data_IF_382376590846
#
_entry.id   IF_382376590846
#
_cell.length_a   1.000
_cell.length_b   1.000
_cell.length_c   1.000
_cell.angle_alpha   90.00
_cell.angle_beta   90.00
_cell.angle_gamma   90.00
#
_symmetry.space_group_name_H-M   'P 1'
#
loop_
_entity.id
_entity.type
_entity.pdbx_description
1 polymer ?
#
# COMPACT_ATOMS: atom_id res chain seq x y z
N UNK A 1 -42.33 -1.23 52.52
CA UNK A 1 -42.35 -0.37 51.28
C UNK A 1 -40.61 -0.06 50.87
N UNK A 2 -39.48 -0.76 51.90
CA UNK A 2 -38.38 -0.05 51.34
C UNK A 2 -37.67 -1.24 50.06
N UNK A 3 -37.76 -2.38 49.82
CA UNK A 3 -37.77 -3.33 48.98
C UNK A 3 -37.41 -2.79 47.52
N UNK A 4 -38.55 -2.19 47.28
CA UNK A 4 -38.87 -1.48 46.27
C UNK A 4 -38.35 -0.30 45.46
N UNK A 5 -37.50 0.44 46.26
CA UNK A 5 -36.72 1.60 46.69
C UNK A 5 -35.53 1.07 46.15
N UNK A 6 -34.91 -0.21 46.41
CA UNK A 6 -33.79 -0.86 46.57
C UNK A 6 -33.25 -1.60 44.95
N UNK A 7 -34.60 -1.91 44.64
CA UNK A 7 -34.94 -2.64 43.66
C UNK A 7 -34.42 -1.47 42.07
N UNK A 8 -35.68 -0.15 42.49
CA UNK A 8 -34.95 0.78 41.56
C UNK A 8 -34.04 1.17 41.14
N UNK A 9 -33.75 1.70 42.61
CA UNK A 9 -32.07 2.19 42.49
C UNK A 9 -30.82 1.59 41.48
N UNK A 10 -30.81 0.28 41.47
CA UNK A 10 -30.18 -0.53 41.32
C UNK A 10 -30.09 -0.77 39.45
N UNK A 11 -31.64 -0.46 38.85
CA UNK A 11 -32.12 -0.62 38.22
C UNK A 11 -31.76 0.38 37.28
N UNK A 12 -31.37 2.44 37.52
CA UNK A 12 -31.66 3.01 37.04
C UNK A 12 -29.77 3.17 37.14
N UNK A 13 -29.52 2.23 37.96
CA UNK A 13 -27.69 2.62 38.34
C UNK A 13 -27.15 1.61 37.52
N UNK A 14 -27.61 0.86 36.80
CA UNK A 14 -27.30 -0.55 35.67
C UNK A 14 -27.76 0.63 34.49
N UNK A 15 -28.65 0.77 34.28
CA UNK A 15 -28.98 1.33 33.17
C UNK A 15 -28.28 2.62 32.71
N UNK A 16 -28.06 3.75 33.82
CA UNK A 16 -26.64 4.19 33.82
C UNK A 16 -25.28 3.52 33.34
N UNK A 17 -25.09 2.95 34.02
CA UNK A 17 -23.51 2.36 33.26
C UNK A 17 -23.54 1.85 32.05
N UNK A 18 -25.05 0.88 31.81
CA UNK A 18 -24.82 0.54 30.22
C UNK A 18 -24.75 1.79 29.26
N UNK A 19 -25.91 2.79 29.46
CA UNK A 19 -25.27 4.51 28.50
C UNK A 19 -24.21 4.81 28.39
N UNK A 20 -23.23 4.75 30.00
CA UNK A 20 -21.80 5.12 29.82
C UNK A 20 -21.20 4.56 29.07
N UNK A 21 -21.24 3.01 29.27
CA UNK A 21 -20.51 2.25 28.28
C UNK A 21 -20.53 2.50 26.80
N UNK A 22 -21.92 2.90 26.10
CA UNK A 22 -22.47 2.83 25.19
C UNK A 22 -22.04 4.38 24.36
N UNK A 23 -21.29 5.01 25.14
CA UNK A 23 -20.70 5.97 25.26
C UNK A 23 -19.37 6.67 24.59
N UNK A 24 -18.56 5.08 25.02
CA UNK A 24 -17.18 5.32 25.10
C UNK A 24 -16.75 4.84 23.25
N UNK A 25 -17.93 4.08 22.61
CA UNK A 25 -17.77 3.82 21.53
C UNK A 25 -17.30 5.18 20.39
N UNK A 26 -15.94 5.62 20.41
CA UNK A 26 -15.22 6.68 19.93
C UNK A 26 -14.78 5.86 18.90
N UNK A 27 -15.02 6.82 17.23
CA UNK A 27 -15.44 6.19 16.23
C UNK A 27 -13.71 5.26 16.17
N UNK A 28 -14.24 3.98 15.23
CA UNK A 28 -12.97 3.33 14.82
C UNK A 28 -12.32 3.52 13.89
N UNK A 29 -11.30 4.27 13.70
CA UNK A 29 -10.56 5.02 12.72
C UNK A 29 -10.40 3.85 11.10
N UNK A 30 -11.22 3.68 10.64
CA UNK A 30 -11.52 2.76 9.83
C UNK A 30 -11.13 2.87 8.26
N UNK A 31 -9.94 3.37 8.29
CA UNK A 31 -8.98 3.70 7.19
C UNK A 31 -7.84 3.70 7.33
N UNK A 32 -6.66 2.86 6.78
CA UNK A 32 -6.86 1.83 5.38
C UNK A 32 -7.90 0.70 5.71
N UNK A 33 -8.22 0.37 4.91
CA UNK A 33 -8.76 -0.84 4.74
C UNK A 33 -8.70 -2.65 5.31
N UNK A 34 -7.47 -2.39 3.64
CA UNK A 34 -6.89 -3.10 3.66
C UNK A 34 -4.88 -2.04 3.72
N UNK A 35 -3.92 -3.27 3.65
CA UNK A 35 -2.76 -3.20 3.69
C UNK A 35 -1.76 -3.94 2.54
N UNK A 36 -0.57 -3.51 2.47
CA UNK A 36 0.04 -3.71 1.16
C UNK A 36 1.57 -3.59 1.85
N UNK A 37 2.16 -4.79 2.22
CA UNK A 37 3.86 -4.15 1.99
C UNK A 37 4.45 -4.35 1.20
N UNK A 38 5.26 -3.42 0.55
CA UNK A 38 6.32 -3.22 -0.67
C UNK A 38 7.59 -3.26 -0.62
N UNK A 39 8.11 -3.64 -1.19
CA UNK A 39 9.60 -4.03 -1.67
C UNK A 39 9.92 -3.74 -3.27
N UNK A 40 10.61 -2.72 -2.99
CA UNK A 40 11.21 -1.66 -4.31
C UNK A 40 12.80 -2.21 -4.48
N UNK A 41 13.18 -2.54 -5.80
CA UNK A 41 14.28 -2.85 -6.35
C UNK A 41 14.52 -1.74 -7.55
N UNK A 42 15.52 -1.63 -7.67
CA UNK A 42 16.40 -0.42 -8.40
C UNK A 42 17.42 -0.72 -9.11
N UNK A 43 17.39 -1.44 -10.76
CA UNK A 43 18.53 -2.26 -11.07
C UNK A 43 19.24 -1.12 -11.91
N UNK A 44 20.06 -1.06 -11.36
CA UNK A 44 21.40 -0.36 -12.26
C UNK A 44 22.38 -1.21 -13.69
N UNK A 45 22.63 -0.69 -15.08
CA UNK A 45 23.28 -1.15 -15.77
C UNK A 45 24.96 -1.03 -15.07
N UNK A 46 26.08 -1.47 -15.55
CA UNK A 46 27.02 -1.31 -15.58
C UNK A 46 27.72 -0.02 -15.78
N UNK A 47 26.75 1.27 -16.03
CA UNK A 47 26.91 2.50 -16.77
C UNK A 47 26.56 3.38 -15.62
N UNK A 48 25.80 2.96 -14.85
CA UNK A 48 25.13 3.94 -13.79
C UNK A 48 23.84 4.09 -14.41
N UNK A 49 23.12 3.46 -15.14
CA UNK A 49 21.78 3.63 -15.50
C UNK A 49 20.79 2.80 -14.71
N UNK A 50 19.44 3.75 -14.37
CA UNK A 50 18.89 3.07 -14.22
C UNK A 50 17.93 2.09 -15.03
N UNK A 51 17.96 1.30 -15.69
CA UNK A 51 17.37 0.30 -16.28
C UNK A 51 16.14 -0.44 -15.95
N UNK A 52 15.77 -0.70 -14.75
CA UNK A 52 14.57 -1.28 -14.28
C UNK A 52 14.26 -1.15 -13.18
N UNK A 53 12.66 -0.94 -12.37
CA UNK A 53 12.38 -0.94 -11.45
C UNK A 53 11.41 -2.23 -10.96
N UNK A 54 11.67 -2.79 -10.17
CA UNK A 54 10.89 -4.10 -9.86
C UNK A 54 10.17 -4.22 -8.04
N UNK A 55 8.74 -3.65 -8.09
CA UNK A 55 8.02 -3.27 -7.62
C UNK A 55 7.54 -4.89 -6.94
N UNK A 56 7.25 -5.24 -6.42
CA UNK A 56 6.51 -6.29 -5.54
C UNK A 56 5.42 -5.77 -4.25
N UNK A 57 4.57 -6.17 -4.21
CA UNK A 57 3.38 -6.05 -3.71
C UNK A 57 3.35 -7.26 -2.57
N UNK A 58 3.39 -7.22 -1.22
CA UNK A 58 2.72 -8.74 -0.54
C UNK A 58 1.33 -7.83 0.13
N UNK A 59 0.04 -8.43 -0.35
CA UNK A 59 -0.80 -8.30 0.29
C UNK A 59 -1.24 -9.20 1.80
N UNK A 60 -2.07 -8.17 2.58
CA UNK A 60 -2.69 -8.65 3.45
C UNK A 60 -3.46 -10.09 3.86
N UNK A 61 -3.34 -11.05 4.94
CA UNK A 61 -3.96 -12.34 4.74
C UNK A 61 -5.46 -12.38 5.02
N UNK A 62 -6.13 -11.27 4.78
CA UNK A 62 -7.88 -11.38 4.79
C UNK A 62 -8.01 -11.07 3.42
N UNK A 63 -7.46 -10.30 2.41
CA UNK A 63 -7.48 -10.44 1.05
C UNK A 63 -7.24 -11.28 0.24
N UNK A 64 -5.63 -11.98 0.32
CA UNK A 64 -5.59 -12.97 0.07
C UNK A 64 -6.27 -14.14 0.30
N UNK A 65 -6.70 -14.91 1.33
CA UNK A 65 -7.71 -15.57 1.20
C UNK A 65 -8.77 -15.48 0.84
N UNK A 66 -9.73 -14.11 1.01
CA UNK A 66 -10.59 -14.35 0.09
C UNK A 66 -10.49 -14.05 -1.96
N UNK A 67 -9.83 -13.41 -2.09
CA UNK A 67 -8.78 -13.34 -3.42
C UNK A 67 -8.74 -14.93 -3.78
N UNK A 68 -7.70 -15.55 -3.69
CA UNK A 68 -7.14 -17.08 -3.23
C UNK A 68 -8.42 -17.64 -3.25
N UNK A 69 -9.56 -17.89 -2.83
CA UNK A 69 -10.53 -18.29 -2.48
C UNK A 69 -11.84 -18.10 -3.79
N UNK A 70 -12.05 -16.92 -4.03
CA UNK A 70 -12.87 -16.24 -5.22
C UNK A 70 -12.04 -17.14 -7.34
N UNK A 71 -11.05 -17.37 -6.77
CA UNK A 71 -9.94 -17.61 -7.85
C UNK A 71 -10.25 -19.07 -8.25
N UNK A 72 -9.57 -20.15 -7.32
CA UNK A 72 -10.14 -21.06 -6.83
C UNK A 72 -11.40 -21.72 -7.45
N UNK A 73 -12.43 -21.20 -7.37
CA UNK A 73 -13.99 -21.00 -7.23
C UNK A 73 -14.23 -20.87 -9.02
N UNK A 74 -13.46 -20.05 -9.63
CA UNK A 74 -13.96 -19.67 -11.01
C UNK A 74 -12.81 -20.44 -11.86
N UNK A 75 -11.25 -20.45 -11.23
CA UNK A 75 -10.57 -21.45 -12.43
C UNK A 75 -10.53 -22.60 -11.86
N UNK A 76 -10.80 -23.00 -10.51
CA UNK A 76 -9.98 -24.97 -10.36
C UNK A 76 -8.51 -24.41 -9.44
N UNK A 77 -7.61 -23.76 -9.71
CA UNK A 77 -6.67 -24.31 -9.83
C UNK A 77 -5.72 -22.77 -9.57
N UNK A 78 -4.72 -22.81 -9.24
CA UNK A 78 -3.76 -21.53 -8.87
C UNK A 78 -3.11 -21.22 -10.30
N UNK A 79 -2.59 -22.58 -10.53
CA UNK A 79 -1.51 -22.37 -12.07
C UNK A 79 -2.20 -22.11 -13.02
N UNK A 80 -3.90 -21.87 -13.25
CA UNK A 80 -4.93 -21.10 -14.09
C UNK A 80 -5.51 -20.15 -13.82
N UNK A 81 -5.84 -19.69 -12.52
CA UNK A 81 -6.38 -18.45 -11.64
C UNK A 81 -5.68 -17.30 -11.64
N UNK A 82 -4.27 -17.44 -11.26
CA UNK A 82 -3.16 -16.67 -10.66
C UNK A 82 -3.03 -15.81 -11.88
N UNK A 83 -2.18 -16.19 -13.04
CA UNK A 83 -1.98 -15.96 -13.87
C UNK A 83 -3.37 -14.22 -14.59
N UNK A 84 -4.48 -14.95 -14.90
CA UNK A 84 -5.71 -14.29 -15.06
C UNK A 84 -5.84 -13.17 -13.98
N UNK A 85 -5.73 -13.69 -12.55
CA UNK A 85 -5.78 -12.14 -11.83
C UNK A 85 -4.99 -11.18 -11.95
N UNK A 86 -3.04 -11.91 -12.20
CA UNK A 86 -2.79 -10.64 -12.21
C UNK A 86 -2.76 -10.18 -13.62
N UNK A 87 -3.80 -10.62 -14.65
CA UNK A 87 -3.88 -9.92 -15.70
C UNK A 87 -4.82 -8.69 -15.84
N UNK A 88 -5.57 -8.96 -14.94
CA UNK A 88 -6.84 -8.17 -14.03
C UNK A 88 -6.68 -7.23 -13.11
N UNK A 89 -5.54 -7.34 -12.84
CA UNK A 89 -5.38 -6.43 -11.34
C UNK A 89 -4.28 -5.71 -12.12
N UNK A 90 -3.46 -5.64 -13.50
CA UNK A 90 -2.69 -4.88 -14.17
C UNK A 90 -3.18 -4.21 -15.13
N UNK A 91 -4.36 -4.63 -15.72
CA UNK A 91 -5.34 -4.00 -16.69
C UNK A 91 -5.90 -2.69 -15.45
N UNK A 92 -6.39 -2.97 -14.48
CA UNK A 92 -7.14 -2.17 -13.61
C UNK A 92 -6.13 -1.15 -13.18
N UNK A 93 -5.01 -1.46 -12.94
CA UNK A 93 -4.25 -0.03 -12.22
C UNK A 93 -3.51 0.39 -13.20
N UNK A 94 -3.92 -0.06 -14.36
CA UNK A 94 -3.21 1.24 -15.35
C UNK A 94 -4.08 2.64 -15.48
N UNK A 95 -5.18 2.12 -15.30
CA UNK A 95 -5.81 3.94 -15.34
C UNK A 95 -5.24 4.97 -13.96
N UNK A 96 -4.17 4.17 -13.02
CA UNK A 96 -3.51 4.80 -12.16
C UNK A 96 -2.40 4.63 -11.95
N UNK A 97 -1.93 4.82 -13.43
CA UNK A 97 -0.08 4.62 -13.53
C UNK A 97 0.38 3.21 -12.40
N UNK A 98 -0.32 2.49 -12.44
CA UNK A 98 0.29 0.82 -11.77
C UNK A 98 0.38 1.87 -9.98
N UNK A 99 -0.34 2.40 -9.56
CA UNK A 99 -0.14 3.01 -8.15
C UNK A 99 1.31 3.52 -7.92
N UNK A 100 2.28 3.70 -9.26
CA UNK A 100 3.58 3.96 -8.66
C UNK A 100 3.90 5.19 -9.64
N UNK A 101 4.62 6.20 -9.19
CA UNK A 101 5.48 7.16 -9.46
C UNK A 101 6.92 7.71 -9.15
N UNK A 102 7.57 7.66 -10.25
CA UNK A 102 9.05 8.16 -10.16
C UNK A 102 9.08 9.55 -10.82
N UNK A 103 9.94 10.04 -10.15
CA UNK A 103 10.65 11.43 -10.41
C UNK A 103 12.05 11.31 -9.87
N UNK A 104 12.54 12.18 -10.90
CA UNK A 104 14.20 11.85 -10.86
C UNK A 104 14.45 13.91 -11.12
N UNK A 105 15.04 14.33 -10.18
CA UNK A 105 15.35 15.71 -9.92
C UNK A 105 14.23 16.82 -10.36
N UNK A 106 13.33 16.14 -9.76
CA UNK A 106 11.73 16.47 -9.47
C UNK A 106 11.21 16.42 -11.18
N UNK A 107 11.89 15.90 -11.88
CA UNK A 107 11.22 15.58 -13.44
C UNK A 107 10.47 13.84 -13.25
N UNK A 108 9.23 14.19 -13.70
CA UNK A 108 8.28 13.25 -13.19
C UNK A 108 8.83 12.00 -15.08
N UNK A 109 8.92 10.94 -14.28
CA UNK A 109 9.24 10.32 -15.31
C UNK A 109 8.04 9.10 -16.01
N UNK A 110 7.54 9.51 -17.08
CA UNK A 110 6.47 8.22 -17.22
C UNK A 110 6.78 6.67 -17.24
N UNK A 111 6.08 6.25 -16.30
CA UNK A 111 6.08 4.39 -16.23
C UNK A 111 5.11 3.55 -17.44
N UNK A 112 6.10 3.07 -18.26
CA UNK A 112 4.91 2.09 -19.39
C UNK A 112 4.65 0.93 -18.43
N UNK A 113 3.73 -0.12 -19.23
CA UNK A 113 2.85 -1.27 -18.17
C UNK A 113 4.00 -1.70 -17.72
N UNK A 114 3.93 -2.28 -16.33
CA UNK A 114 5.00 -3.19 -16.39
C UNK A 114 4.83 -5.15 -17.01
N UNK A 115 6.02 -5.37 -17.41
CA UNK A 115 6.43 -6.44 -18.15
C UNK A 115 7.77 -6.57 -17.88
N UNK A 116 7.92 -8.50 -17.18
CA UNK A 116 6.95 -9.01 -17.05
C UNK A 116 6.30 -8.81 -15.74
N UNK A 117 4.72 -9.27 -15.28
CA UNK A 117 4.42 -9.04 -14.07
C UNK A 117 3.75 -10.71 -13.22
N UNK A 118 4.03 -11.19 -12.55
CA UNK A 118 3.56 -12.54 -11.79
C UNK A 118 2.82 -12.22 -10.57
N UNK A 119 1.46 -13.17 -10.28
CA UNK A 119 1.25 -12.81 -9.02
C UNK A 119 1.48 -14.43 -8.24
N UNK A 120 1.85 -14.56 -7.50
CA UNK A 120 2.62 -15.78 -6.77
C UNK A 120 1.65 -15.78 -5.13
N UNK A 121 1.97 -17.15 -4.76
CA UNK A 121 1.52 -17.11 -3.00
C UNK A 121 2.83 -17.53 -2.57
N UNK A 122 2.99 -17.10 -0.78
CA UNK A 122 4.34 -17.53 -0.10
C UNK A 122 3.63 -17.89 1.01
N UNK A 123 4.12 -18.41 2.05
CA UNK A 123 3.58 -18.37 3.58
C UNK A 123 4.19 -17.28 4.41
N UNK A 124 3.46 -16.92 5.04
CA UNK A 124 3.74 -16.13 6.03
C UNK A 124 2.57 -16.33 7.67
N UNK A 125 3.48 -16.60 8.31
CA UNK A 125 3.23 -16.82 9.88
C UNK A 125 1.36 -17.72 9.87
N UNK A 126 2.00 -18.76 8.53
CA UNK A 126 0.68 -19.77 9.07
C UNK A 126 0.03 -19.56 7.82
N UNK A 127 -0.22 -18.54 6.96
CA UNK A 127 -1.26 -18.44 6.12
C UNK A 127 -0.58 -18.50 4.71
N UNK A 128 -1.30 -18.49 3.57
CA UNK A 128 -1.09 -18.35 2.32
C UNK A 128 -1.79 -17.28 2.15
N UNK A 129 -0.56 -16.30 1.38
CA UNK A 129 -0.45 -14.71 1.09
C UNK A 129 -0.12 -14.48 -0.36
N UNK A 130 -0.80 -13.22 -1.11
CA UNK A 130 -0.42 -12.99 -2.76
C UNK A 130 0.80 -11.78 -2.52
N UNK A 131 1.53 -12.75 -3.49
CA UNK A 131 2.54 -11.59 -3.60
C UNK A 131 2.43 -11.14 -5.41
N UNK A 132 2.36 -9.69 -5.73
CA UNK A 132 2.44 -9.50 -7.12
C UNK A 132 3.50 -8.93 -7.28
N UNK A 133 4.27 -8.97 -8.15
CA UNK A 133 5.55 -8.38 -8.51
C UNK A 133 5.33 -7.88 -10.15
N UNK A 134 5.94 -6.79 -10.46
CA UNK A 134 5.91 -5.82 -10.96
C UNK A 134 7.10 -5.64 -11.83
N UNK A 135 8.03 -5.38 -13.14
CA UNK A 135 8.54 -5.42 -13.87
C UNK A 135 8.78 -4.19 -14.56
N UNK A 136 8.83 -2.71 -14.12
CA UNK A 136 8.97 -1.80 -14.93
C UNK A 136 10.41 -1.33 -15.47
N UNK A 137 10.59 -1.86 -16.67
CA UNK A 137 11.30 -1.38 -17.72
C UNK A 137 11.51 0.76 -18.04
N UNK A 138 13.14 0.86 -18.17
CA UNK A 138 13.02 2.36 -18.32
C UNK A 138 13.61 2.07 -19.74
N UNK A 139 12.71 2.77 -20.84
CA UNK A 139 12.96 1.67 -22.70
C UNK A 139 14.28 2.67 -23.35
N UNK A 140 15.01 3.65 -22.13
CA UNK A 140 16.30 4.37 -22.74
C UNK A 140 17.33 3.96 -21.56
N UNK A 141 17.40 3.25 -20.48
CA UNK A 141 18.59 3.75 -19.42
C UNK A 141 18.41 5.18 -19.14
N UNK A 142 18.11 5.67 -17.63
CA UNK A 142 18.13 6.87 -17.31
C UNK A 142 19.60 6.95 -16.47
N UNK A 143 20.62 7.87 -16.52
CA UNK A 143 22.29 7.97 -16.10
C UNK A 143 21.33 8.49 -14.43
N UNK A 144 21.95 8.53 -13.74
CA UNK A 144 21.49 8.87 -12.64
C UNK A 144 22.59 8.92 -11.74
N UNK A 145 23.90 9.09 -11.96
CA UNK A 145 25.24 9.76 -11.16
C UNK A 145 24.64 10.99 -11.17
N UNK A 146 25.37 11.48 -9.69
CA UNK A 146 24.67 12.83 -9.41
C UNK A 146 23.53 13.38 -9.27
N UNK A 147 22.54 12.80 -9.26
CA UNK A 147 21.04 12.63 -9.35
C UNK A 147 20.18 12.18 -7.71
N UNK A 148 18.86 12.85 -7.88
CA UNK A 148 18.10 12.38 -6.67
C UNK A 148 16.87 11.54 -7.27
N UNK A 149 16.62 10.25 -7.12
CA UNK A 149 15.48 9.40 -7.26
C UNK A 149 14.19 9.72 -6.01
N UNK A 150 12.89 9.81 -6.62
CA UNK A 150 12.26 9.93 -5.75
C UNK A 150 11.13 8.60 -6.35
N UNK A 151 10.58 7.77 -5.60
CA UNK A 151 9.79 7.07 -5.78
C UNK A 151 8.55 6.94 -4.74
N UNK A 152 7.22 6.52 -5.35
CA UNK A 152 6.21 6.42 -4.17
C UNK A 152 5.40 5.17 -5.05
N UNK A 153 4.85 4.62 -4.12
CA UNK A 153 3.75 3.80 -4.33
C UNK A 153 1.97 3.83 -3.86
N UNK A 154 1.44 4.54 -4.40
CA UNK A 154 0.23 4.60 -3.48
C UNK A 154 -1.13 4.59 -4.30
N UNK A 155 -2.37 3.77 -3.53
CA UNK A 155 -3.59 3.98 -3.96
C UNK A 155 -4.20 5.50 -3.72
N UNK A 156 -4.64 6.25 -5.13
CA UNK A 156 -4.92 7.69 -5.11
C UNK A 156 -6.02 8.13 -4.25
N UNK A 157 -6.70 6.55 -3.90
CA UNK A 157 -8.45 6.90 -3.42
C UNK A 157 -8.15 6.93 -1.28
N UNK A 158 -6.43 6.48 -1.40
CA UNK A 158 -6.15 5.94 0.00
C UNK A 158 -7.32 4.89 0.88
N UNK A 159 -7.19 3.79 0.27
CA UNK A 159 -8.53 2.90 0.73
C UNK A 159 -7.51 1.52 1.11
N UNK A 160 -6.25 1.53 0.05
CA UNK A 160 -5.30 0.62 0.91
C UNK A 160 -4.09 1.42 1.21
N UNK A 161 -3.29 0.73 1.89
CA UNK A 161 -2.35 1.11 3.11
C UNK A 161 -1.55 0.67 2.10
N UNK A 162 -0.16 1.56 1.58
CA UNK A 162 0.68 0.79 0.46
C UNK A 162 2.13 1.03 1.46
N UNK A 163 2.87 0.23 2.14
CA UNK A 163 4.19 0.95 2.77
C UNK A 163 5.68 -0.22 2.84
N UNK A 164 5.92 0.56 2.89
CA UNK A 164 7.74 -0.05 3.30
C UNK A 164 7.91 0.08 4.24
N UNK A 165 8.09 -0.95 5.09
CA UNK A 165 8.36 -1.50 6.31
C UNK A 165 9.57 -1.01 7.30
N UNK A 166 10.71 -0.75 6.38
CA UNK A 166 11.84 -0.15 6.99
C UNK A 166 13.14 -0.12 5.13
N UNK A 167 14.48 0.35 5.73
CA UNK A 167 14.73 0.20 4.39
C UNK A 167 15.63 -1.08 4.08
N UNK A 168 15.43 -2.22 4.58
CA UNK A 168 15.14 -3.26 3.92
C UNK A 168 14.50 -3.86 2.57
N UNK A 169 13.67 -3.48 2.45
CA UNK A 169 12.18 -3.17 1.98
C UNK A 169 12.78 -2.35 0.28
N UNK A 170 13.97 -1.82 0.57
CA UNK A 170 14.53 -1.36 -0.56
C UNK A 170 16.02 -1.87 -1.28
N UNK A 171 16.35 -1.90 -2.47
CA UNK A 171 17.48 -2.75 -3.07
C UNK A 171 18.51 -1.69 -4.15
N UNK A 172 19.33 -1.54 -3.83
CA UNK A 172 20.04 -1.29 -5.53
C UNK A 172 20.44 -2.50 -6.11
N UNK A 173 20.56 -2.63 -6.88
CA UNK A 173 21.06 -4.00 -7.61
C UNK A 173 22.04 -3.28 -8.78
N UNK A 174 22.98 -3.70 -8.44
CA UNK A 174 24.26 -3.57 -9.35
C UNK A 174 25.17 -1.71 -9.02
N UNK A 175 24.76 -1.61 -7.71
CA UNK A 175 25.37 -0.55 -6.88
C UNK A 175 26.83 -0.39 -6.78
N UNK A 176 27.46 -0.82 -7.39
CA UNK A 176 28.93 -1.25 -8.06
C UNK A 176 29.11 0.14 -8.59
N UNK A 177 28.37 0.47 -10.00
CA UNK A 177 28.37 1.19 -11.19
C UNK A 177 28.18 2.88 -10.46
N UNK A 178 27.64 3.07 -9.04
CA UNK A 178 27.97 4.18 -8.77
C UNK A 178 27.37 3.91 -7.42
N UNK A 179 27.82 5.39 -6.00
CA UNK A 179 27.63 4.60 -5.32
C UNK A 179 26.16 5.64 -4.43
N UNK A 180 25.45 5.36 -4.02
CA UNK A 180 24.11 6.09 -3.72
C UNK A 180 23.43 5.41 -2.46
N UNK A 181 23.06 6.66 -1.58
CA UNK A 181 21.93 6.20 -0.22
C UNK A 181 21.01 6.22 -0.71
N UNK A 182 20.04 4.81 0.28
CA UNK A 182 18.82 5.01 0.05
C UNK A 182 18.14 5.50 1.79
N UNK A 183 16.81 5.90 1.38
CA UNK A 183 15.82 6.39 3.05
C UNK A 183 14.36 6.56 1.77
N UNK A 184 13.86 5.93 3.76
CA UNK A 184 12.44 6.45 3.78
C UNK A 184 12.11 7.60 4.07
N UNK A 185 11.25 8.03 3.38
CA UNK A 185 10.64 9.22 3.98
C UNK A 185 9.11 9.30 4.16
N UNK A 186 8.86 9.01 5.69
CA UNK A 186 7.50 8.86 5.92
C UNK A 186 6.49 9.88 5.89
N UNK A 187 4.93 9.68 5.67
CA UNK A 187 4.33 10.84 5.40
C UNK A 187 3.60 11.82 6.26
N UNK A 188 3.58 12.95 6.33
CA UNK A 188 3.54 13.81 7.74
C UNK A 188 2.50 14.64 7.41
N UNK A 189 1.24 14.12 6.92
CA UNK A 189 -0.15 14.64 6.62
C UNK A 189 -0.86 15.79 7.93
N UNK A 190 -0.96 17.18 7.11
CA UNK A 190 -1.46 17.82 8.26
C UNK A 190 -2.49 17.62 8.42
N UNK A 191 -3.04 17.88 10.02
CA UNK A 191 -4.80 17.44 11.20
C UNK A 191 -5.54 17.56 9.97
N UNK A 192 -6.10 18.59 9.16
CA UNK A 192 -6.83 18.63 8.42
C UNK A 192 -6.99 17.43 7.12
N UNK A 193 -5.97 17.32 6.43
CA UNK A 193 -6.16 15.84 6.18
C UNK A 193 -6.41 14.65 6.71
N UNK A 194 -5.75 14.75 8.29
CA UNK A 194 -5.97 13.13 8.66
C UNK A 194 -7.87 13.32 8.95
N UNK A 195 -8.42 14.65 9.67
CA UNK A 195 -9.79 14.96 9.81
C UNK A 195 -10.61 14.34 8.93
N UNK A 196 -10.07 14.78 7.38
CA UNK A 196 -10.71 14.42 6.30
C UNK A 196 -10.79 13.33 6.25
N UNK A 197 -9.78 12.60 5.85
CA UNK A 197 -9.82 11.11 5.70
C UNK A 197 -10.47 10.53 6.69
N UNK A 198 -10.78 10.31 7.75
CA UNK A 198 -11.08 10.13 9.25
C UNK A 198 -12.53 10.43 8.80
N UNK A 199 -13.08 11.32 8.01
CA UNK A 199 -14.65 11.52 7.83
C UNK A 199 -15.66 10.77 6.92
N UNK A 200 -13.92 10.00 5.92
CA UNK A 200 -14.58 9.35 4.52
C UNK A 200 -15.93 8.69 4.51
N UNK A 201 -15.88 8.10 5.35
CA UNK A 201 -17.35 6.59 5.57
C UNK A 201 -18.20 7.35 5.81
N UNK A 202 -18.66 8.23 6.50
CA UNK A 202 -20.13 9.76 6.72
C UNK A 202 -19.82 10.66 5.69
N UNK A 203 -18.97 11.24 4.59
CA UNK A 203 -19.48 12.15 3.92
C UNK A 203 -18.44 11.93 2.37
N UNK A 204 -18.55 11.24 1.19
CA UNK A 204 -17.82 10.79 0.11
C UNK A 204 -18.26 11.49 -0.52
N UNK A 205 -17.15 12.39 -0.85
CA UNK A 205 -17.06 12.92 -2.46
C UNK A 205 -16.28 13.46 -3.09
N UNK A 206 -15.16 13.32 -2.81
CA UNK A 206 -13.71 13.18 -3.64
C UNK A 206 -12.83 12.79 -2.96
N UNK A 207 -11.94 11.68 -2.94
CA UNK A 207 -10.87 11.22 -2.72
C UNK A 207 -9.41 11.99 -3.72
N UNK A 208 -9.11 11.56 -4.73
CA UNK A 208 -8.40 11.99 -5.85
C UNK A 208 -7.22 12.89 -5.21
N UNK A 209 -6.42 11.82 -4.91
CA UNK A 209 -4.95 12.56 -4.64
C UNK A 209 -4.79 12.75 -3.13
N UNK A 210 -5.57 12.23 -2.61
CA UNK A 210 -5.64 12.14 -0.93
C UNK A 210 -4.15 10.93 -0.78
N UNK A 211 -4.33 9.68 -1.11
CA UNK A 211 -3.65 8.28 -1.00
C UNK A 211 -1.94 9.28 -1.39
N UNK A 212 -1.76 10.13 -1.79
CA UNK A 212 0.10 10.89 -1.98
C UNK A 212 0.07 11.30 -0.87
N UNK A 213 -0.94 12.05 -0.11
CA UNK A 213 -0.36 12.52 1.09
C UNK A 213 -0.33 11.79 2.20
N UNK A 214 -0.17 10.53 2.33
CA UNK A 214 -0.36 9.31 3.17
C UNK A 214 0.49 8.37 2.84
N UNK A 215 1.53 8.29 1.53
CA UNK A 215 2.50 7.38 0.94
C UNK A 215 3.72 7.66 1.51
N UNK A 216 4.32 6.79 2.24
CA UNK A 216 5.77 6.96 1.64
C UNK A 216 6.33 7.42 0.75
N UNK A 217 7.50 7.80 0.92
CA UNK A 217 8.37 8.40 -0.50
C UNK A 217 9.97 7.88 -0.13
N UNK A 218 9.71 6.52 -0.99
CA UNK A 218 11.85 6.51 -1.20
C UNK A 218 12.48 7.52 -2.07
N UNK A 219 13.69 7.94 -1.48
CA UNK A 219 14.32 8.87 -1.43
C UNK A 219 15.89 8.05 -2.16
N UNK A 220 16.32 8.06 -3.15
CA UNK A 220 17.66 7.36 -3.33
C UNK A 220 18.56 8.55 -4.00
N UNK A 221 19.98 8.76 -3.62
CA UNK A 221 20.78 10.09 -3.82
C UNK A 221 21.83 9.42 -4.27
N UNK A 222 22.57 9.77 -5.56
CA UNK A 222 23.50 8.75 -6.06
C UNK A 222 24.48 9.88 -6.32
N UNK A 223 25.91 9.46 -6.23
CA UNK A 223 27.03 10.37 -6.45
C UNK A 223 28.36 9.85 -7.37
#
# INVERSE_FOLDING_TARGET
MTINRYIRLRVVQALCVFLAIFGLIAGVQAHPHSWIELNTRFVLDKQAHLVQIRQRWEFDVYYSMMTLADSRNEYGNDTTGLPQMATKMIRNLKAYGYFSKLSVDGANIALAMPDPYRLSTKAKNGHEVLELEMIFDIQQGMNIENKTLHWQVFDPTYYIAMIHVDENSIEIIGGDATECSRKIEFPDPSDDLIEYAQSLDRTQKNTEGLGAAFADMIVVNCY
#
